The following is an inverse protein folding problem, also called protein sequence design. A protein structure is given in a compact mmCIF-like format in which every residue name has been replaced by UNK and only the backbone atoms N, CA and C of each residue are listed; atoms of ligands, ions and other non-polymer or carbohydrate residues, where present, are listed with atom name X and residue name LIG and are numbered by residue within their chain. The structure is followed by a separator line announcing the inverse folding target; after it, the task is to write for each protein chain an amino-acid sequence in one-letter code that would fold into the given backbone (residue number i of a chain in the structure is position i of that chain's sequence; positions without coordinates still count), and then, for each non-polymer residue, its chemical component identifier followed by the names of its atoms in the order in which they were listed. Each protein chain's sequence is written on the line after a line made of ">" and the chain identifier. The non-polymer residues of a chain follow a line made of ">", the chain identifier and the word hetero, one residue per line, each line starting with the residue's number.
data_IF_041788377178
#
_entry.id   IF_041788377178
#
_cell.length_a   1.000
_cell.length_b   1.000
_cell.length_c   1.000
_cell.angle_alpha   90.00
_cell.angle_beta   90.00
_cell.angle_gamma   90.00
#
_symmetry.space_group_name_H-M   'P 1'
#
loop_
_entity.id
_entity.type
_entity.pdbx_description
1 polymer ?
#
# COMPACT_ATOMS: atom_id res chain seq x y z
N UNK A 1 14.68 18.22 1.54
CA UNK A 1 13.20 17.55 0.94
C UNK A 1 12.78 16.59 1.76
N UNK A 2 11.80 16.71 2.47
CA UNK A 2 11.18 16.30 3.60
C UNK A 2 10.94 14.75 3.40
N UNK A 3 11.61 14.20 3.46
CA UNK A 3 11.17 12.59 3.59
C UNK A 3 9.62 11.94 4.43
N UNK A 4 9.67 12.77 5.03
CA UNK A 4 9.03 12.29 6.46
C UNK A 4 7.13 12.19 5.76
N UNK A 5 6.92 12.42 4.80
CA UNK A 5 5.17 12.88 4.51
C UNK A 5 4.93 11.50 2.74
N UNK A 6 6.12 10.83 2.74
CA UNK A 6 5.78 10.02 1.35
C UNK A 6 5.26 8.39 1.82
N UNK A 7 5.39 8.19 3.52
CA UNK A 7 4.75 7.33 4.39
C UNK A 7 3.27 7.29 4.42
N UNK A 8 2.82 9.01 4.50
CA UNK A 8 1.62 9.44 4.37
C UNK A 8 0.87 9.64 2.70
N UNK A 9 1.69 9.82 1.99
CA UNK A 9 1.53 9.36 0.79
C UNK A 9 1.09 8.06 0.16
N UNK A 10 1.86 7.11 0.44
CA UNK A 10 1.86 5.93 0.15
C UNK A 10 0.43 4.93 1.32
N UNK A 11 0.46 5.71 2.80
CA UNK A 11 -0.77 5.15 2.94
C UNK A 11 -2.03 5.65 2.13
N UNK A 12 -2.09 6.68 1.81
CA UNK A 12 -3.22 7.01 0.94
C UNK A 12 -3.61 6.62 0.03
N UNK A 13 -2.33 6.50 -0.97
CA UNK A 13 -2.28 5.47 -2.21
C UNK A 13 -2.82 4.06 -2.20
N UNK A 14 -2.84 3.67 -1.05
CA UNK A 14 -3.16 2.36 -0.61
C UNK A 14 -4.66 2.25 -0.19
N UNK A 15 -4.79 2.89 0.81
CA UNK A 15 -6.14 3.57 0.86
C UNK A 15 -7.40 3.49 -0.46
N UNK A 16 -6.64 4.50 -1.27
CA UNK A 16 -7.78 4.85 -2.22
C UNK A 16 -7.45 3.60 -3.39
N UNK A 17 -6.09 2.71 -3.61
CA UNK A 17 -6.71 1.09 -4.00
C UNK A 17 -7.15 -0.03 -3.78
N UNK A 18 -7.17 0.06 -2.02
CA UNK A 18 -8.61 -0.75 -1.37
C UNK A 18 -9.72 -0.42 -2.01
N UNK A 19 -10.23 1.25 -1.89
CA UNK A 19 -11.39 1.76 -2.04
C UNK A 19 -12.02 1.68 -3.53
N UNK A 20 -10.67 1.47 -4.29
CA UNK A 20 -11.40 0.87 -5.96
C UNK A 20 -11.48 -0.50 -6.00
N UNK A 21 -10.84 -0.90 -5.32
CA UNK A 21 -11.32 -2.57 -5.24
C UNK A 21 -12.90 -2.86 -4.75
N UNK A 22 -12.95 -2.53 -3.42
CA UNK A 22 -14.40 -2.48 -2.69
C UNK A 22 -15.20 -1.80 -4.13
N UNK A 23 -15.02 -0.78 -4.70
CA UNK A 23 -16.19 -0.25 -5.89
C UNK A 23 -15.87 -0.94 -6.81
N UNK A 24 -15.06 -1.82 -7.12
CA UNK A 24 -15.14 -2.68 -8.58
C UNK A 24 -15.59 -4.04 -7.79
N UNK A 25 -15.98 -4.59 -6.53
CA UNK A 25 -16.38 -5.59 -6.15
C UNK A 25 -18.16 -5.37 -5.79
N UNK A 26 -18.49 -4.64 -5.66
CA UNK A 26 -19.62 -3.73 -5.56
C UNK A 26 -20.32 -3.47 -7.46
N UNK A 27 -19.40 -3.05 -8.05
CA UNK A 27 -20.07 -3.10 -9.58
C UNK A 27 -19.73 -4.41 -10.19
N UNK A 28 -18.93 -5.51 -9.85
CA UNK A 28 -19.25 -6.97 -10.28
C UNK A 28 -20.49 -7.67 -9.67
N UNK A 29 -20.64 -7.46 -8.38
CA UNK A 29 -21.97 -7.50 -7.57
C UNK A 29 -23.31 -7.36 -9.01
N UNK A 30 -23.23 -6.11 -8.84
CA UNK A 30 -24.38 -5.14 -10.09
C UNK A 30 -24.39 -6.02 -11.16
N UNK A 31 -23.17 -6.78 -11.70
CA UNK A 31 -22.96 -7.41 -13.18
C UNK A 31 -22.81 -5.96 -14.07
N UNK A 32 -22.11 -5.06 -13.40
CA UNK A 32 -21.51 -4.27 -14.38
C UNK A 32 -19.82 -3.92 -14.70
N UNK A 33 -19.99 -5.13 -15.58
CA UNK A 33 -18.77 -5.77 -15.92
C UNK A 33 -17.65 -4.51 -16.42
N UNK A 34 -18.30 -3.36 -17.51
CA UNK A 34 -17.84 -2.38 -18.04
C UNK A 34 -17.18 -1.89 -16.94
N UNK A 35 -18.06 -1.41 -16.20
CA UNK A 35 -17.47 -0.33 -14.41
C UNK A 35 -16.33 -1.23 -14.26
N UNK A 36 -16.68 -2.43 -13.64
CA UNK A 36 -16.13 -3.20 -13.19
C UNK A 36 -14.63 -2.68 -13.16
N UNK A 37 -13.98 -3.79 -14.81
CA UNK A 37 -12.74 -3.22 -15.38
C UNK A 37 -11.99 -1.84 -15.74
N UNK A 38 -13.57 -0.89 -15.76
CA UNK A 38 -12.31 0.45 -15.48
C UNK A 38 -11.99 0.39 -14.08
N UNK A 39 -12.68 0.36 -13.08
CA UNK A 39 -12.29 -0.12 -11.77
C UNK A 39 -11.24 -0.41 -10.95
N UNK A 40 -10.94 -1.79 -12.04
CA UNK A 40 -9.85 -2.87 -11.76
C UNK A 40 -8.48 -1.63 -12.40
N UNK A 41 -8.53 -1.56 -13.61
CA UNK A 41 -7.20 -0.62 -13.96
C UNK A 41 -7.24 0.39 -13.09
N UNK A 42 -7.89 1.00 -12.43
CA UNK A 42 -7.77 2.61 -11.74
C UNK A 42 -7.35 1.78 -10.48
N UNK A 43 -7.31 0.79 -9.85
CA UNK A 43 -6.86 0.24 -8.64
C UNK A 43 -5.51 -0.05 -9.21
N UNK A 44 -4.91 -0.87 -10.46
CA UNK A 44 -3.84 -1.29 -10.91
C UNK A 44 -2.80 -0.13 -11.13
N UNK A 45 -3.58 1.32 -11.30
CA UNK A 45 -2.98 2.39 -11.48
C UNK A 45 -2.22 2.64 -10.36
N UNK A 46 -3.32 3.02 -9.40
CA UNK A 46 -2.78 3.46 -7.96
C UNK A 46 -2.05 2.54 -7.22
N UNK A 47 -2.05 1.16 -7.38
CA UNK A 47 -0.93 -0.01 -6.68
C UNK A 47 0.52 0.40 -7.78
N UNK A 48 0.63 0.42 -8.40
CA UNK A 48 1.41 1.05 -9.47
C UNK A 48 2.35 2.42 -9.02
N UNK A 49 1.40 3.25 -8.87
CA UNK A 49 1.93 4.42 -8.16
C UNK A 49 2.76 4.35 -6.68
N UNK A 50 1.88 3.67 -5.96
CA UNK A 50 2.25 3.25 -4.70
C UNK A 50 3.36 2.62 -4.38
N UNK A 51 3.83 1.51 -5.47
CA UNK A 51 4.60 0.54 -5.45
C UNK A 51 6.44 1.91 -5.96
N UNK A 52 6.13 2.77 -6.55
CA UNK A 52 6.88 3.22 -7.12
C UNK A 52 7.31 4.43 -6.40
N UNK A 53 6.20 4.69 -5.31
CA UNK A 53 6.97 6.19 -4.74
C UNK A 53 6.96 5.31 -3.35
N UNK A 54 6.56 3.98 -3.19
CA UNK A 54 7.25 2.84 -1.72
C UNK A 54 8.86 2.60 -1.89
N UNK A 55 9.39 1.86 -3.30
CA UNK A 55 10.30 1.81 -3.65
C UNK A 55 11.55 3.34 -3.36
N UNK A 56 10.88 4.31 -4.04
CA UNK A 56 11.69 5.67 -3.79
C UNK A 56 11.95 5.92 -2.51
N UNK A 57 10.98 5.87 -1.46
CA UNK A 57 11.01 5.96 -0.07
C UNK A 57 12.15 5.20 0.51
N UNK A 58 12.51 3.94 0.01
CA UNK A 58 12.39 3.09 1.03
C UNK A 58 14.23 2.80 0.29
N UNK A 59 14.97 3.57 -1.05
CA UNK A 59 15.96 3.87 -1.48
C UNK A 59 16.75 5.12 -0.61
N UNK A 60 15.28 5.88 -0.62
CA UNK A 60 16.53 7.22 -0.15
C UNK A 60 16.66 7.34 1.34
N UNK A 61 15.39 6.85 2.24
CA UNK A 61 15.16 6.48 3.69
C UNK A 61 16.50 5.61 3.98
N UNK A 62 16.70 4.95 3.76
CA UNK A 62 18.13 3.77 3.79
C UNK A 62 17.00 3.02 5.47
N UNK A 63 18.46 1.87 5.62
CA UNK A 63 17.50 0.90 6.30
C UNK A 63 17.45 1.40 7.74
N UNK A 64 16.10 1.90 8.20
CA UNK A 64 16.65 2.17 9.73
C UNK A 64 15.82 0.97 10.65
N UNK A 65 17.19 0.91 11.75
CA UNK A 65 17.32 -0.48 12.40
C UNK A 65 16.87 0.15 13.61
N UNK A 66 15.26 -1.28 13.75
CA UNK A 66 15.04 -0.87 15.27
C UNK A 66 15.59 -1.21 16.35
N UNK A 67 15.90 -0.11 17.30
CA UNK A 67 16.83 -0.14 18.27
C UNK A 67 15.83 -0.97 19.77
N UNK A 68 15.14 -1.84 19.49
CA UNK A 68 14.56 -2.18 20.65
C UNK A 68 14.75 -3.76 20.49
N UNK A 69 15.02 -4.59 21.92
CA UNK A 69 15.09 -6.14 22.31
C UNK A 69 13.83 -6.10 22.90
N UNK A 70 13.89 -7.57 22.70
CA UNK A 70 12.97 -8.35 23.14
C UNK A 70 11.65 -8.78 22.71
N UNK A 71 10.18 -9.43 23.17
CA UNK A 71 8.76 -9.97 22.43
C UNK A 71 8.47 -8.24 21.34
N UNK A 72 8.76 -7.02 21.64
CA UNK A 72 7.64 -6.05 21.13
C UNK A 72 9.09 -6.09 19.55
N UNK A 73 10.21 -6.44 19.87
CA UNK A 73 11.29 -6.23 18.51
C UNK A 73 10.28 -7.53 17.42
N UNK A 74 10.11 -8.86 17.59
CA UNK A 74 9.69 -9.75 16.78
C UNK A 74 7.88 -9.09 16.69
N UNK A 75 7.43 -8.63 17.83
CA UNK A 75 6.04 -8.36 17.12
C UNK A 75 5.99 -7.98 16.12
N UNK A 76 6.43 -6.06 16.26
CA UNK A 76 6.87 -4.98 14.93
C UNK A 76 7.43 -5.63 14.05
N UNK A 77 8.29 -6.72 14.03
CA UNK A 77 9.00 -6.98 12.88
C UNK A 77 7.70 -8.13 12.23
N UNK A 78 7.16 -9.26 13.15
CA UNK A 78 6.24 -9.58 12.17
C UNK A 78 5.36 -9.07 11.74
N UNK A 79 4.39 -7.84 12.26
CA UNK A 79 3.60 -7.42 11.38
C UNK A 79 3.69 -6.77 10.47
N UNK A 80 5.25 -6.06 10.27
CA UNK A 80 5.96 -5.00 9.47
C UNK A 80 6.43 -6.07 8.18
N UNK A 81 6.66 -7.23 8.49
CA UNK A 81 7.00 -8.85 7.22
C UNK A 81 5.93 -8.80 6.80
N UNK A 82 4.38 -9.20 7.21
CA UNK A 82 3.52 -9.55 7.05
C UNK A 82 2.79 -8.92 6.34
N UNK A 83 2.65 -7.26 6.62
CA UNK A 83 2.54 -6.25 5.93
C UNK A 83 3.10 -5.52 4.94
N UNK A 84 4.43 -6.20 4.54
CA UNK A 84 5.27 -5.93 3.52
C UNK A 84 4.88 -6.85 2.77
N UNK A 85 4.88 -8.20 3.01
CA UNK A 85 4.77 -9.03 1.68
C UNK A 85 2.91 -8.88 1.10
N UNK A 86 2.04 -8.34 2.26
CA UNK A 86 0.39 -8.76 1.81
C UNK A 86 0.66 -7.60 0.39
N UNK A 87 1.16 -6.02 1.18
CA UNK A 87 0.94 -4.71 0.38
C UNK A 87 1.53 -5.17 -0.95
#
# INVERSE_FOLDING_TARGET
>A
MDVSILPSVNAGLNATAAAFLVIGYVMIRRGRKKAHKAAMLAALACSVLFLASYLTYHYLAGSTRFPGTGAARTLYLSILLTHTVLA
#
